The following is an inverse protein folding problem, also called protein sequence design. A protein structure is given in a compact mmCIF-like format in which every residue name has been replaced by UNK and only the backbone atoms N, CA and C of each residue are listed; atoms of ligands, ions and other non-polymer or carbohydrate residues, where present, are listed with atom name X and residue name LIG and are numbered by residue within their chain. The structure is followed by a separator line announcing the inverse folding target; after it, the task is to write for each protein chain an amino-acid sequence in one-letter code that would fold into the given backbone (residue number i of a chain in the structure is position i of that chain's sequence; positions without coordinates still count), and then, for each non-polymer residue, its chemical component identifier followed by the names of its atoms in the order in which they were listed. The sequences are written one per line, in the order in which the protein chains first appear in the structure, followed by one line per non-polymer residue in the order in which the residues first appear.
data_IF_748758747949
#
_entry.id   IF_748758747949
#
_cell.length_a   1.000
_cell.length_b   1.000
_cell.length_c   1.000
_cell.angle_alpha   90.00
_cell.angle_beta   90.00
_cell.angle_gamma   90.00
#
_symmetry.space_group_name_H-M   'P 1'
#
loop_
_entity.id
_entity.type
_entity.pdbx_description
1 polymer ?
#
# COMPACT_ATOMS: atom_id res chain seq x y z
N UNK A 1 -13.69 -9.11 6.22
CA UNK A 1 -12.58 -9.63 4.82
C UNK A 1 -11.27 -8.34 5.26
N UNK A 2 -10.04 -8.96 4.63
CA UNK A 2 -9.19 -7.66 4.78
C UNK A 2 -8.16 -7.87 3.44
N UNK A 3 -8.18 -6.62 3.13
CA UNK A 3 -7.07 -6.18 1.89
C UNK A 3 -5.96 -5.95 2.39
N UNK A 4 -4.57 -6.34 1.93
CA UNK A 4 -3.65 -6.47 2.22
C UNK A 4 -2.82 -5.78 0.67
N UNK A 5 -2.09 -4.77 0.97
CA UNK A 5 -1.40 -3.90 -0.73
C UNK A 5 0.30 -3.41 -0.04
N UNK A 6 1.22 -3.50 -1.39
CA UNK A 6 2.24 -3.25 -1.18
C UNK A 6 2.38 -1.78 -1.01
N UNK A 7 3.33 -1.42 -0.22
CA UNK A 7 4.06 0.02 -0.33
C UNK A 7 4.37 0.72 -1.42
N UNK A 8 5.19 -0.22 -2.09
CA UNK A 8 5.62 0.53 -3.24
C UNK A 8 4.98 0.07 -4.79
N UNK A 9 3.10 -0.47 -4.45
CA UNK A 9 2.17 -0.29 -5.45
C UNK A 9 2.05 0.96 -5.69
N UNK A 10 1.41 1.48 -7.30
CA UNK A 10 1.74 2.36 -7.82
C UNK A 10 0.21 2.80 -7.29
N UNK A 11 -0.79 2.20 -7.13
CA UNK A 11 -1.82 2.82 -6.73
C UNK A 11 -2.15 2.51 -5.18
N UNK A 12 -1.39 2.39 -4.34
CA UNK A 12 -1.14 2.95 -2.77
C UNK A 12 -2.06 4.07 -2.16
N UNK A 13 -1.98 5.23 -3.03
CA UNK A 13 -2.31 6.27 -2.47
C UNK A 13 -4.04 6.44 -2.41
N UNK A 14 -4.55 5.50 -3.75
CA UNK A 14 -5.75 5.15 -3.77
C UNK A 14 -6.00 4.52 -3.13
N UNK A 15 -5.21 3.05 -2.63
CA UNK A 15 -5.71 2.18 -1.73
C UNK A 15 -5.80 3.09 -0.35
N UNK A 16 -5.35 3.49 0.22
CA UNK A 16 -5.62 4.56 1.35
C UNK A 16 -6.57 5.45 1.31
N UNK A 17 -6.84 6.28 0.15
CA UNK A 17 -7.88 7.18 0.07
C UNK A 17 -9.06 5.80 0.24
N UNK A 18 -9.46 4.49 -0.42
CA UNK A 18 -10.43 3.89 -0.46
C UNK A 18 -11.31 3.80 0.77
N UNK A 19 -11.21 4.31 1.82
CA UNK A 19 -11.77 4.56 3.00
C UNK A 19 -12.54 5.56 3.22
N UNK A 20 -12.20 6.89 2.76
CA UNK A 20 -12.77 8.21 3.35
C UNK A 20 -13.96 8.58 2.51
N UNK A 21 -14.32 7.88 1.66
CA UNK A 21 -15.78 7.94 0.86
C UNK A 21 -16.86 7.36 2.05
N UNK A 22 -17.80 8.20 2.61
CA UNK A 22 -18.39 8.18 3.41
C UNK A 22 -19.64 6.80 2.92
N UNK A 23 -20.17 5.60 3.40
CA UNK A 23 -21.01 4.53 3.04
C UNK A 23 -19.76 3.16 2.32
N UNK A 24 -17.99 3.42 2.11
CA UNK A 24 -17.32 2.49 1.49
C UNK A 24 -17.06 1.56 2.31
N UNK A 25 -16.98 0.35 2.80
CA UNK A 25 -15.33 -0.59 3.15
C UNK A 25 -15.97 -0.65 4.80
N UNK A 26 -16.31 -0.24 5.65
CA UNK A 26 -17.02 0.08 6.50
C UNK A 26 -16.76 -1.21 7.73
N UNK A 27 -17.01 -2.37 6.63
CA UNK A 27 -16.25 -3.57 7.94
C UNK A 27 -15.17 -4.65 7.18
N UNK A 28 -14.33 -3.96 6.42
CA UNK A 28 -13.18 -4.02 5.43
C UNK A 28 -12.10 -3.29 6.07
N UNK A 29 -11.06 -4.30 6.64
CA UNK A 29 -9.95 -3.72 7.27
C UNK A 29 -8.31 -3.89 6.10
N UNK A 30 -8.39 -2.69 5.78
CA UNK A 30 -6.67 -2.05 5.06
C UNK A 30 -5.74 -1.79 5.74
N UNK A 31 -5.25 -2.93 4.82
CA UNK A 31 -3.59 -2.98 5.59
C UNK A 31 -2.26 -2.89 4.53
N UNK A 32 -1.37 -2.30 4.71
CA UNK A 32 -0.30 -2.28 4.13
C UNK A 32 1.13 -2.68 4.45
N UNK A 33 1.69 -3.61 3.12
CA UNK A 33 3.04 -4.32 4.06
C UNK A 33 4.38 -3.15 4.04
N UNK A 34 4.22 -2.74 5.22
CA UNK A 34 5.51 -2.35 5.13
C UNK A 34 7.08 -3.01 5.34
N UNK A 35 7.75 -2.13 4.90
CA UNK A 35 9.50 -3.01 4.42
C UNK A 35 10.17 -1.90 5.25
N UNK A 36 11.25 -2.70 5.99
CA UNK A 36 12.15 -1.86 6.27
C UNK A 36 13.19 -0.70 5.59
N UNK A 37 12.96 -0.81 4.05
CA UNK A 37 13.66 0.02 3.41
C UNK A 37 12.84 0.93 3.40
N UNK A 38 11.43 0.98 3.22
CA UNK A 38 10.56 2.02 3.14
C UNK A 38 10.27 3.10 4.72
N UNK A 39 10.67 2.38 5.46
CA UNK A 39 11.05 3.09 7.07
C UNK A 39 11.84 3.68 6.99
N UNK A 40 13.06 3.42 6.35
CA UNK A 40 14.35 3.99 6.36
C UNK A 40 14.47 5.37 5.57
N UNK A 41 14.01 5.02 4.27
CA UNK A 41 13.51 6.31 3.27
C UNK A 41 12.57 7.07 4.33
N UNK A 42 11.49 7.08 4.81
CA UNK A 42 10.67 7.95 5.60
C UNK A 42 11.70 8.76 6.90
N UNK A 43 12.63 8.07 7.38
CA UNK A 43 13.40 8.40 8.35
C UNK A 43 14.34 9.35 8.02
N UNK A 44 14.89 8.87 6.70
CA UNK A 44 15.91 9.80 5.61
C UNK A 44 14.70 11.23 4.84
N UNK A 45 13.69 11.24 5.00
CA UNK A 45 13.06 12.17 3.91
C UNK A 45 13.63 12.08 2.50
N UNK A 46 13.76 10.78 1.93
CA UNK A 46 14.10 9.82 0.76
C UNK A 46 12.92 10.14 0.11
N UNK A 47 13.53 9.67 -1.23
CA UNK A 47 12.56 9.26 -2.59
C UNK A 47 11.96 8.22 -2.19
N UNK A 48 10.59 7.73 -2.28
CA UNK A 48 10.40 6.15 -2.05
C UNK A 48 9.83 5.66 -3.70
N UNK A 49 10.68 4.75 -4.11
CA UNK A 49 9.99 4.17 -5.77
C UNK A 49 9.07 3.84 -5.72
N UNK A 50 7.53 3.70 -6.62
CA UNK A 50 6.40 3.28 -6.94
C UNK A 50 6.69 1.99 -8.22
N UNK A 51 6.39 0.84 -7.44
CA UNK A 51 7.29 -0.06 -8.71
C UNK A 51 5.54 -0.80 -8.76
N UNK A 52 5.24 -0.83 -10.17
CA UNK A 52 4.68 -2.03 -10.60
C UNK A 52 4.85 -3.47 -10.57
N UNK A 53 3.75 -4.00 -9.74
CA UNK A 53 4.33 -5.58 -9.57
C UNK A 53 3.97 -5.98 -10.89
N UNK A 54 5.38 -6.18 -11.52
CA UNK A 54 6.09 -7.56 -12.18
C UNK A 54 4.84 -8.21 -11.87
N UNK A 55 4.31 -9.47 -12.28
CA UNK A 55 3.82 -10.41 -11.99
C UNK A 55 4.66 -11.70 -11.41
N UNK A 56 5.13 -11.37 -9.82
CA UNK A 56 5.25 -12.25 -8.65
C UNK A 56 4.44 -13.64 -9.77
N UNK A 57 5.90 -14.55 -10.85
CA UNK A 57 4.75 -15.77 -10.95
C UNK A 57 4.61 -16.55 -10.09
N UNK A 58 3.00 -16.61 -9.81
CA UNK A 58 2.48 -17.12 -8.75
C UNK A 58 2.60 -19.04 -9.09
N UNK A 59 3.00 -19.23 -8.16
CA UNK A 59 3.14 -20.86 -7.71
C UNK A 59 2.72 -21.65 -7.27
#
# INVERSE_FOLDING_TARGET
QMGTFDVAHPDVREFIRAKREDGRLRQFNLSLLITDDFMQAVEQDAEWPLLFPLARAEA
#
